data_IF_049474285205
#
_entry.id   IF_049474285205
#
_cell.length_a   1.000
_cell.length_b   1.000
_cell.length_c   1.000
_cell.angle_alpha   90.00
_cell.angle_beta   90.00
_cell.angle_gamma   90.00
#
_symmetry.space_group_name_H-M   'P 1'
#
loop_
_entity.id
_entity.type
_entity.pdbx_description
1 polymer ?
#
# COMPACT_ATOMS: atom_id res chain seq x y z
N UNK A 1 7.69 4.95 28.02
CA UNK A 1 7.21 6.49 27.63
C UNK A 1 7.55 5.94 26.17
N UNK A 2 6.90 6.11 25.28
CA UNK A 2 7.32 6.18 23.60
C UNK A 2 6.87 7.18 22.77
N UNK A 3 7.74 7.91 22.00
CA UNK A 3 7.21 8.95 21.12
C UNK A 3 6.28 8.57 19.72
N UNK A 4 5.14 8.61 19.78
CA UNK A 4 4.09 8.57 18.57
C UNK A 4 4.49 9.04 17.43
N UNK A 5 4.76 10.56 17.45
CA UNK A 5 4.22 11.75 16.98
C UNK A 5 5.02 13.34 16.97
N UNK A 6 6.14 13.42 16.50
CA UNK A 6 6.84 14.57 16.07
C UNK A 6 6.09 15.59 15.32
N UNK A 7 5.82 17.13 15.66
CA UNK A 7 5.62 17.96 14.61
C UNK A 7 5.99 18.82 15.11
N UNK A 8 6.40 20.06 13.95
CA UNK A 8 6.61 21.59 14.24
C UNK A 8 5.27 22.21 14.01
N UNK A 9 5.12 23.25 15.00
CA UNK A 9 4.29 24.24 15.07
C UNK A 9 5.20 25.84 14.99
N UNK A 10 4.95 26.50 13.62
CA UNK A 10 5.83 27.28 13.02
C UNK A 10 4.65 28.77 13.08
N UNK A 11 3.20 28.71 13.82
CA UNK A 11 2.65 29.39 13.17
C UNK A 11 2.60 30.80 14.34
N UNK A 12 3.29 30.42 15.47
CA UNK A 12 3.51 31.82 16.10
C UNK A 12 4.98 32.28 15.94
N UNK A 13 5.39 33.27 16.01
CA UNK A 13 6.78 33.84 15.94
C UNK A 13 8.28 32.87 16.61
N UNK A 14 7.65 31.77 17.77
CA UNK A 14 8.63 30.66 18.19
C UNK A 14 7.92 29.83 17.98
N UNK A 15 9.30 28.58 17.33
CA UNK A 15 8.89 27.44 16.66
C UNK A 15 8.94 26.57 17.68
N UNK A 16 7.86 26.37 17.84
CA UNK A 16 7.51 24.40 18.77
C UNK A 16 7.61 23.17 18.25
N UNK A 17 7.89 22.50 18.91
CA UNK A 17 8.51 21.02 18.76
C UNK A 17 7.20 20.55 19.52
N UNK A 18 5.84 20.00 18.87
CA UNK A 18 4.49 18.89 19.69
C UNK A 18 5.31 17.35 19.76
N UNK A 19 4.83 16.80 20.43
CA UNK A 19 5.14 15.32 20.75
C UNK A 19 3.84 14.76 20.85
N UNK A 20 3.48 14.00 20.83
CA UNK A 20 2.38 12.87 20.68
C UNK A 20 3.00 11.65 21.21
N UNK A 21 2.87 11.54 22.52
CA UNK A 21 3.82 10.24 23.26
C UNK A 21 2.68 9.39 24.07
N UNK A 22 3.02 7.92 23.85
CA UNK A 22 2.28 7.22 25.21
C UNK A 22 3.07 6.64 25.99
N UNK A 23 2.58 7.06 26.92
CA UNK A 23 2.70 6.77 28.54
C UNK A 23 2.30 5.38 29.20
N UNK A 24 3.04 4.41 29.47
CA UNK A 24 2.67 3.13 30.18
C UNK A 24 3.63 3.19 31.49
N UNK A 25 2.05 2.96 32.76
CA UNK A 25 1.93 2.62 33.70
C UNK A 25 1.80 1.39 34.41
N UNK A 26 2.76 1.28 35.08
CA UNK A 26 3.17 -0.56 35.38
C UNK A 26 3.13 -1.47 34.63
N UNK A 27 2.79 -1.27 33.26
CA UNK A 27 3.23 -2.13 32.46
C UNK A 27 4.17 -1.54 31.22
N UNK A 28 4.80 -2.98 30.75
CA UNK A 28 5.66 -2.62 29.82
C UNK A 28 5.81 -2.35 28.56
N UNK A 29 6.37 -1.17 27.89
CA UNK A 29 6.47 -1.10 26.28
C UNK A 29 6.24 -1.85 25.61
N UNK A 30 5.02 -2.09 24.66
CA UNK A 30 5.14 -3.05 23.66
C UNK A 30 6.15 -2.48 22.53
N UNK A 31 6.77 -4.11 22.32
CA UNK A 31 7.41 -4.27 21.52
C UNK A 31 7.22 -3.84 20.13
N UNK A 32 7.92 -3.52 19.15
CA UNK A 32 7.11 -3.35 17.50
C UNK A 32 7.62 -5.18 17.08
N UNK A 33 5.70 -5.37 16.84
CA UNK A 33 5.73 -6.73 16.20
C UNK A 33 6.16 -6.39 14.72
N UNK A 34 6.86 -7.36 13.86
CA UNK A 34 6.17 -7.33 12.57
C UNK A 34 5.69 -7.90 12.11
N UNK A 35 4.59 -7.50 11.50
CA UNK A 35 3.41 -7.94 11.10
C UNK A 35 3.22 -9.10 10.46
N UNK A 36 2.46 -10.32 10.73
CA UNK A 36 2.66 -11.26 10.41
C UNK A 36 0.91 -11.77 9.32
N UNK A 37 1.26 -12.26 8.61
CA UNK A 37 -0.38 -12.67 7.27
C UNK A 37 -0.01 -14.51 7.44
N UNK A 38 -1.36 -14.88 7.44
CA UNK A 38 -1.20 -16.22 7.32
C UNK A 38 -1.82 -16.78 5.98
N UNK A 39 -0.74 -16.87 4.63
CA UNK A 39 -1.69 -17.19 3.44
C UNK A 39 -1.28 -18.58 3.64
N UNK A 40 -2.19 -18.86 3.30
CA UNK A 40 -2.81 -20.45 2.90
C UNK A 40 -2.51 -21.35 1.29
N UNK A 41 -2.07 -22.02 2.23
CA UNK A 41 -2.13 -22.90 0.64
C UNK A 41 -3.40 -23.51 0.02
N UNK A 42 -3.45 -22.77 -1.36
CA UNK A 42 -4.85 -22.61 -1.95
C UNK A 42 -4.78 -23.34 -3.74
N UNK A 43 -3.68 -24.01 -3.61
CA UNK A 43 -3.76 -24.35 -5.10
C UNK A 43 -4.59 -25.28 -5.54
N UNK A 44 -5.18 -26.28 -4.74
CA UNK A 44 -6.78 -27.08 -4.50
C UNK A 44 -8.06 -26.60 -4.35
N UNK A 45 -7.85 -25.25 -3.78
CA UNK A 45 -9.39 -24.54 -3.24
C UNK A 45 -9.87 -23.92 -3.96
N UNK A 46 -11.32 -23.57 -3.53
CA UNK A 46 -12.16 -22.97 -4.57
C UNK A 46 -11.85 -21.76 -4.94
N UNK A 47 -12.44 -21.27 -6.50
CA UNK A 47 -11.59 -20.67 -7.13
C UNK A 47 -12.70 -19.17 -7.03
N UNK A 48 -12.07 -18.25 -6.76
CA UNK A 48 -12.76 -16.79 -7.35
C UNK A 48 -12.14 -15.83 -7.84
N UNK A 49 -13.02 -15.56 -8.99
CA UNK A 49 -12.54 -14.40 -10.12
C UNK A 49 -12.31 -13.33 -9.85
N UNK A 50 -11.01 -12.60 -9.81
CA UNK A 50 -10.86 -10.93 -9.59
C UNK A 50 -10.71 -10.74 -10.68
N UNK A 51 -11.35 -9.39 -11.36
CA UNK A 51 -11.43 -8.50 -12.18
C UNK A 51 -10.95 -7.35 -12.24
N UNK A 52 -9.79 -7.07 -12.73
CA UNK A 52 -8.23 -5.83 -12.69
C UNK A 52 -7.31 -6.60 -11.66
N UNK A 53 -6.27 -6.10 -11.81
CA UNK A 53 -5.18 -6.17 -10.75
C UNK A 53 -4.73 -4.49 -10.34
N UNK A 54 -5.52 -3.92 -10.42
CA UNK A 54 -5.24 -2.48 -9.60
C UNK A 54 -5.23 -2.73 -7.93
N UNK A 55 -5.67 -1.82 -7.29
CA UNK A 55 -4.59 -1.95 -5.60
C UNK A 55 -6.11 -2.62 -4.82
N UNK A 56 -7.18 -2.41 -5.23
CA UNK A 56 -8.25 -2.94 -5.23
C UNK A 56 -8.29 -4.90 -5.06
N UNK A 57 -8.19 -4.85 -6.35
CA UNK A 57 -7.80 -6.28 -6.59
C UNK A 57 -6.71 -7.07 -6.12
N UNK A 58 -5.54 -6.60 -5.79
CA UNK A 58 -4.46 -7.15 -5.13
C UNK A 58 -4.96 -7.21 -4.00
N UNK A 59 -5.29 -6.20 -3.02
CA UNK A 59 -6.19 -6.31 -1.84
C UNK A 59 -6.85 -7.76 -1.54
N UNK A 60 -7.87 -7.69 -2.67
CA UNK A 60 -8.94 -8.99 -2.74
C UNK A 60 -7.68 -10.36 -2.80
N UNK A 61 -7.20 -10.22 -3.58
CA UNK A 61 -6.65 -11.36 -4.04
C UNK A 61 -5.39 -12.09 -2.60
N UNK A 62 -4.97 -11.20 -2.46
CA UNK A 62 -4.20 -11.03 -0.81
C UNK A 62 -5.39 -12.01 0.27
N UNK A 63 -6.66 -11.50 0.48
CA UNK A 63 -7.21 -11.60 1.54
C UNK A 63 -7.69 -13.13 1.28
N UNK A 64 -8.30 -13.28 -0.34
CA UNK A 64 -8.95 -14.93 -0.84
C UNK A 64 -7.79 -15.68 -0.21
N UNK A 65 -6.48 -15.72 -0.48
CA UNK A 65 -5.68 -16.24 -0.18
C UNK A 65 -5.53 -16.67 1.96
N UNK A 66 -5.89 -16.01 2.46
CA UNK A 66 -5.91 -15.56 3.59
C UNK A 66 -7.23 -16.36 4.14
N UNK A 67 -7.87 -16.33 3.92
CA UNK A 67 -9.40 -17.29 3.78
C UNK A 67 -9.20 -18.40 3.43
N UNK A 68 -8.29 -18.90 2.46
CA UNK A 68 -8.44 -20.24 1.87
C UNK A 68 -9.24 -19.95 0.40
N UNK A 69 -8.97 -19.34 -0.14
CA UNK A 69 -9.65 -19.52 -1.68
C UNK A 69 -8.51 -19.33 -2.47
N UNK A 70 -8.42 -19.73 -3.96
CA UNK A 70 -7.43 -19.53 -5.07
C UNK A 70 -8.39 -18.06 -5.45
N UNK A 71 -7.60 -17.20 -5.21
CA UNK A 71 -7.82 -16.04 -6.28
C UNK A 71 -7.05 -16.98 -8.25
N UNK A 72 -8.08 -15.98 -8.91
CA UNK A 72 -8.04 -16.24 -10.41
C UNK A 72 -8.47 -14.74 -10.98
N UNK A 73 -6.83 -14.15 -10.92
CA UNK A 73 -7.03 -12.95 -11.57
C UNK A 73 -7.14 -12.44 -12.89
N UNK A 74 -8.20 -11.56 -13.59
CA UNK A 74 -8.38 -11.22 -14.58
C UNK A 74 -8.00 -9.46 -15.12
N UNK A 75 -6.63 -9.50 -15.45
CA UNK A 75 -6.26 -8.14 -15.95
C UNK A 75 -6.52 -8.21 -17.10
N UNK A 76 -6.54 -6.61 -17.88
CA UNK A 76 -6.88 -6.50 -19.00
C UNK A 76 -5.18 -5.71 -19.61
N UNK A 77 -4.41 -5.07 -18.93
CA UNK A 77 -3.43 -4.46 -19.15
C UNK A 77 -2.01 -5.45 -18.96
N UNK A 78 -0.87 -4.79 -19.48
CA UNK A 78 0.23 -5.21 -19.55
C UNK A 78 0.62 -5.50 -17.45
N UNK A 79 1.56 -6.54 -17.72
CA UNK A 79 2.65 -6.50 -16.41
C UNK A 79 3.22 -5.30 -16.37
N UNK A 80 3.65 -5.07 -15.22
CA UNK A 80 4.58 -3.47 -14.53
C UNK A 80 5.21 -3.25 -15.53
N UNK A 81 6.25 -4.53 -15.88
CA UNK A 81 7.46 -4.51 -16.37
C UNK A 81 7.16 -3.48 -17.77
N UNK A 82 6.13 -4.55 -18.35
CA UNK A 82 5.75 -4.17 -20.03
C UNK A 82 4.81 -2.67 -19.97
N UNK A 83 3.96 -2.91 -19.16
CA UNK A 83 3.33 -1.43 -19.10
C UNK A 83 4.25 0.07 -19.11
N UNK A 84 5.02 0.30 -18.84
CA UNK A 84 6.32 0.83 -18.78
C UNK A 84 6.79 1.05 -20.00
N UNK A 85 6.91 0.74 -21.15
CA UNK A 85 6.80 1.30 -22.65
C UNK A 85 5.77 2.17 -22.84
N UNK A 86 4.54 1.20 -22.43
CA UNK A 86 3.67 2.00 -22.87
C UNK A 86 3.02 3.24 -22.14
N UNK A 87 3.33 3.53 -21.04
CA UNK A 87 3.69 4.90 -20.45
C UNK A 87 4.62 5.57 -20.58
N UNK A 88 5.66 5.20 -21.03
CA UNK A 88 7.02 6.28 -21.84
C UNK A 88 5.93 6.99 -23.25
N UNK A 89 5.58 5.97 -24.22
CA UNK A 89 4.99 6.35 -25.30
C UNK A 89 3.87 7.33 -25.18
N UNK A 90 3.26 7.00 -23.75
CA UNK A 90 1.98 8.30 -23.91
C UNK A 90 2.65 9.64 -23.33
N UNK A 91 3.66 9.82 -22.89
CA UNK A 91 5.21 10.94 -22.00
C UNK A 91 5.29 11.66 -23.15
N UNK A 92 6.16 10.37 -24.03
CA UNK A 92 7.45 11.28 -25.12
C UNK A 92 6.50 11.03 -26.16
N UNK A 93 5.86 10.46 -27.08
CA UNK A 93 4.87 10.36 -28.01
C UNK A 93 3.84 10.88 -28.05
N UNK A 94 2.99 10.88 -27.06
CA UNK A 94 1.43 11.08 -27.33
C UNK A 94 0.65 9.66 -27.73
N UNK A 95 1.14 8.54 -27.49
CA UNK A 95 0.60 7.43 -28.32
C UNK A 95 -0.02 6.79 -26.82
N UNK A 96 -1.09 6.43 -27.31
CA UNK A 96 -2.19 5.59 -25.63
C UNK A 96 -2.31 4.80 -26.30
N UNK A 97 -2.01 3.52 -25.41
CA UNK A 97 -2.65 2.51 -26.04
C UNK A 97 -3.80 1.61 -24.94
N UNK A 98 -5.16 1.52 -25.82
CA UNK A 98 -6.18 1.37 -25.28
C UNK A 98 -6.04 -0.10 -24.12
N UNK A 99 -5.42 -0.80 -23.94
CA UNK A 99 -5.19 -1.90 -23.37
C UNK A 99 -4.46 -1.92 -22.27
N UNK A 100 -3.66 -0.76 -22.54
CA UNK A 100 -2.46 -0.86 -21.34
C UNK A 100 -1.81 0.22 -21.06
N UNK A 101 -2.03 1.35 -19.93
CA UNK A 101 -2.24 2.92 -19.90
C UNK A 101 -1.68 2.88 -18.55
N UNK A 102 -2.07 4.56 -18.08
CA UNK A 102 -2.15 4.71 -16.60
C UNK A 102 -3.26 4.10 -15.77
N UNK A 103 -4.90 3.83 -16.66
CA UNK A 103 -5.63 2.74 -16.13
C UNK A 103 -5.90 1.38 -15.87
N UNK A 104 -5.26 0.88 -17.05
CA UNK A 104 -5.20 -0.55 -17.17
C UNK A 104 -3.87 -1.41 -16.83
N UNK A 105 -3.57 -2.14 -16.12
CA UNK A 105 -2.64 -2.86 -16.29
C UNK A 105 -2.07 -2.78 -14.88
N UNK A 106 -1.25 -4.16 -14.46
CA UNK A 106 -0.90 -4.13 -13.25
C UNK A 106 -0.41 -3.30 -12.11
N UNK A 107 -1.25 -3.35 -11.08
CA UNK A 107 -0.54 -2.13 -9.84
C UNK A 107 -1.52 -1.02 -10.18
N UNK A 108 -2.25 -0.69 -10.94
CA UNK A 108 -3.41 0.46 -11.35
C UNK A 108 -2.50 1.71 -11.60
N UNK A 109 -3.31 2.63 -11.45
CA UNK A 109 -2.75 3.93 -12.02
C UNK A 109 -1.05 4.63 -10.59
N UNK A 110 -1.37 3.78 -9.51
CA UNK A 110 -0.56 4.52 -9.02
C UNK A 110 0.85 3.57 -8.65
N UNK A 111 1.37 2.65 -9.61
CA UNK A 111 2.36 1.90 -9.76
C UNK A 111 3.83 2.54 -10.12
N UNK A 112 3.36 4.04 -11.01
CA UNK A 112 4.56 4.56 -11.38
C UNK A 112 4.24 5.99 -10.73
N UNK A 113 3.43 6.13 -9.74
CA UNK A 113 3.75 7.33 -8.71
C UNK A 113 5.02 7.50 -7.67
N UNK A 114 5.35 8.25 -6.87
CA UNK A 114 6.13 8.67 -5.77
C UNK A 114 6.10 7.79 -5.23
N UNK A 115 5.31 7.07 -5.39
CA UNK A 115 4.37 6.03 -3.51
C UNK A 115 4.01 6.69 -2.46
N UNK A 116 3.39 7.99 -2.65
CA UNK A 116 2.43 8.50 -1.70
C UNK A 116 1.02 8.12 -1.77
N UNK A 117 1.07 7.29 -0.44
CA UNK A 117 -0.16 6.98 -0.11
C UNK A 117 -1.04 8.10 0.99
N UNK A 118 -2.08 8.59 0.60
CA UNK A 118 -3.22 9.07 1.30
C UNK A 118 -4.95 8.96 1.13
N UNK A 119 -5.18 8.95 2.46
CA UNK A 119 -6.47 8.62 2.46
C UNK A 119 -7.27 9.61 3.35
N UNK A 120 -8.56 10.27 3.40
CA UNK A 120 -9.09 10.55 4.31
C UNK A 120 -10.01 9.64 4.86
N UNK A 121 -10.53 8.73 4.22
CA UNK A 121 -11.46 7.40 4.49
C UNK A 121 -10.89 6.59 5.63
N UNK A 122 -10.97 7.02 6.67
CA UNK A 122 -10.35 6.15 8.10
C UNK A 122 -11.59 5.37 8.64
N UNK A 123 -12.73 5.72 8.56
CA UNK A 123 -14.03 5.87 9.29
C UNK A 123 -14.36 3.97 8.10
N UNK A 124 -14.05 3.57 6.93
CA UNK A 124 -14.93 2.56 6.51
C UNK A 124 -13.84 1.54 6.20
N UNK A 125 -12.83 1.35 7.24
CA UNK A 125 -11.77 -0.16 6.78
C UNK A 125 -10.12 0.42 7.93
N UNK A 126 -10.04 -0.71 7.80
CA UNK A 126 -8.66 -0.51 8.60
C UNK A 126 -7.25 -0.43 7.91
N UNK A 127 -7.10 0.89 7.52
CA UNK A 127 -6.11 1.42 6.43
C UNK A 127 -4.38 1.06 7.18
N UNK A 128 -4.58 0.98 8.81
CA UNK A 128 -3.13 0.29 9.23
C UNK A 128 -2.90 -1.27 8.49
N UNK A 129 -4.19 -2.34 8.51
CA UNK A 129 -3.67 -3.21 7.99
C UNK A 129 -3.17 -3.15 6.27
N UNK A 130 -3.60 -2.54 5.49
CA UNK A 130 -3.10 -1.83 4.48
C UNK A 130 -1.34 -1.84 4.32
N UNK A 131 -0.99 -0.63 5.24
CA UNK A 131 0.17 -0.66 5.16
C UNK A 131 1.22 -1.90 6.25
N UNK A 132 0.58 -2.57 6.95
CA UNK A 132 1.26 -3.73 7.66
C UNK A 132 1.64 -4.63 6.42
N UNK A 133 0.65 -4.93 5.86
CA UNK A 133 0.59 -5.54 4.27
C UNK A 133 1.93 -5.00 3.03
N UNK A 134 1.63 -4.07 3.04
CA UNK A 134 2.74 -3.51 2.26
C UNK A 134 4.23 -3.93 3.02
N UNK A 135 4.62 -3.56 4.30
CA UNK A 135 5.60 -3.75 5.12
C UNK A 135 5.93 -5.41 5.46
N UNK A 136 4.90 -5.91 5.62
CA UNK A 136 5.31 -7.71 4.95
C UNK A 136 6.16 -7.81 4.18
N UNK A 137 5.09 -7.51 2.56
CA UNK A 137 5.89 -7.40 1.20
C UNK A 137 6.93 -6.63 0.71
N UNK A 138 7.79 -6.47 2.49
CA UNK A 138 8.83 -5.64 1.79
C UNK A 138 9.62 -4.00 1.74
N UNK A 139 8.07 -3.73 2.27
CA UNK A 139 7.79 -1.89 2.67
C UNK A 139 9.03 -1.67 3.69
N UNK A 140 8.90 -0.37 3.63
CA UNK A 140 10.10 -0.14 4.80
C UNK A 140 9.31 0.39 6.13
N UNK A 141 9.61 0.10 7.19
CA UNK A 141 8.67 0.23 8.29
C UNK A 141 8.25 1.69 8.93
N UNK A 142 8.63 2.45 7.94
CA UNK A 142 8.60 4.26 7.81
C UNK A 142 7.33 4.46 7.44
N UNK A 143 6.53 3.19 6.83
CA UNK A 143 5.01 3.55 5.81
C UNK A 143 3.99 3.35 7.06
N UNK A 144 4.41 2.96 8.00
CA UNK A 144 3.44 3.26 9.25
C UNK A 144 2.92 4.74 9.64
N UNK A 145 4.13 5.37 9.68
CA UNK A 145 4.27 6.72 10.40
C UNK A 145 4.17 7.97 9.07
N UNK A 146 4.46 7.58 8.06
CA UNK A 146 4.44 8.03 7.01
C UNK A 146 3.43 7.90 5.79
N UNK A 147 2.73 8.56 5.39
CA UNK A 147 2.01 8.33 3.99
C UNK A 147 2.32 8.29 2.80
N UNK A 148 3.94 7.91 2.65
CA UNK A 148 5.02 7.96 1.97
C UNK A 148 5.82 6.75 1.79
N UNK A 149 5.65 6.02 0.56
CA UNK A 149 6.58 4.58 0.19
C UNK A 149 7.69 5.35 -0.26
N UNK A 150 8.84 5.05 0.56
CA UNK A 150 10.11 5.25 0.17
C UNK A 150 10.43 4.38 -1.78
N UNK A 151 10.28 5.46 -2.70
CA UNK A 151 10.75 5.56 -4.10
C UNK A 151 11.88 5.34 -4.46
N UNK A 152 12.53 4.16 -4.79
CA UNK A 152 13.33 3.77 -4.61
C UNK A 152 14.22 4.64 -6.57
N UNK A 153 14.76 5.85 -6.32
CA UNK A 153 15.45 6.17 -7.45
C UNK A 153 15.94 5.20 -8.48
#
# INVERSE_FOLDING_TARGET
>A
MKVLRKSIDARKKETYFNYKIAVFINEPVPEKTTPTFNYKEVSNAKEIHIIGFGPSGMYAALRCIELGYKPIILERGKNVQDRRRDIKAINQDHIVNENSNYCYGEGGAGTYSDGKLYTRSLKRGDVRRIFENLVYHGATAVSYTHLTLPTKA
#
